data_IF_363980305990
#
_entry.id   IF_363980305990
#
_cell.length_a   1.000
_cell.length_b   1.000
_cell.length_c   1.000
_cell.angle_alpha   90.00
_cell.angle_beta   90.00
_cell.angle_gamma   90.00
#
_symmetry.space_group_name_H-M   'P 1'
#
loop_
_entity.id
_entity.type
_entity.pdbx_description
1 polymer ?
#
# COMPACT_ATOMS: atom_id res chain seq x y z
N UNK A 1 8.79 -12.02 8.25
CA UNK A 1 7.63 -11.34 7.75
C UNK A 1 7.12 -12.60 7.11
N UNK A 2 5.90 -12.16 7.07
CA UNK A 2 4.78 -13.33 6.51
C UNK A 2 4.84 -14.48 5.32
N UNK A 3 4.81 -15.34 5.83
CA UNK A 3 4.73 -16.81 4.14
C UNK A 3 4.38 -15.44 2.88
N UNK A 4 4.96 -15.70 2.19
CA UNK A 4 4.38 -15.73 0.90
C UNK A 4 3.07 -16.39 0.41
N UNK A 5 2.85 -17.03 0.76
CA UNK A 5 1.69 -17.99 0.70
C UNK A 5 0.29 -16.93 1.16
N UNK A 6 0.73 -16.53 2.58
CA UNK A 6 -0.58 -15.98 3.41
C UNK A 6 -0.67 -14.67 2.61
N UNK A 7 0.67 -14.16 2.45
CA UNK A 7 0.47 -12.73 1.67
C UNK A 7 -0.53 -12.73 0.11
N UNK A 8 -0.26 -13.16 -0.45
CA UNK A 8 -0.75 -13.72 -1.75
C UNK A 8 -2.32 -13.76 -1.41
N UNK A 9 -3.20 -14.73 -0.14
CA UNK A 9 -4.57 -14.72 0.11
C UNK A 9 -4.73 -13.36 0.76
N UNK A 10 -4.15 -12.80 1.74
CA UNK A 10 -4.92 -12.06 1.84
C UNK A 10 -5.25 -10.51 0.69
N UNK A 11 -3.99 -10.30 -0.31
CA UNK A 11 -4.55 -9.27 -1.37
C UNK A 11 -5.22 -10.09 -2.13
N UNK A 12 -5.31 -11.62 -2.49
CA UNK A 12 -6.46 -11.77 -2.94
C UNK A 12 -7.72 -11.43 -2.55
N UNK A 13 -8.21 -11.51 -0.99
CA UNK A 13 -9.26 -11.48 -0.40
C UNK A 13 -9.82 -9.99 -0.42
N UNK A 14 -8.36 -9.32 -0.05
CA UNK A 14 -8.78 -7.75 0.08
C UNK A 14 -9.57 -7.73 -1.73
N UNK A 15 -8.86 -7.65 -2.78
CA UNK A 15 -9.35 -7.09 -4.12
C UNK A 15 -10.60 -7.80 -4.37
N UNK A 16 -10.91 -9.00 -3.78
CA UNK A 16 -12.38 -9.43 -3.91
C UNK A 16 -13.45 -8.77 -3.48
N UNK A 17 -12.82 -8.37 -1.78
CA UNK A 17 -13.85 -7.65 -1.48
C UNK A 17 -14.10 -6.08 -2.02
N UNK A 18 -13.29 -5.42 -2.83
CA UNK A 18 -12.89 -4.69 -3.69
C UNK A 18 -13.86 -4.27 -4.65
N UNK A 19 -14.18 -5.69 -5.30
CA UNK A 19 -14.31 -6.00 -6.29
C UNK A 19 -16.16 -5.94 -6.00
N UNK A 20 -16.58 -6.56 -5.00
CA UNK A 20 -17.72 -6.73 -4.39
C UNK A 20 -18.37 -5.01 -3.76
N UNK A 21 -17.09 -4.06 -3.85
CA UNK A 21 -18.18 -2.33 -3.83
C UNK A 21 -17.68 -2.29 -2.74
N UNK A 22 -16.75 -3.14 -1.62
CA UNK A 22 -16.30 -2.89 -0.25
C UNK A 22 -15.36 -1.74 -0.18
N UNK A 23 -15.17 -1.00 0.52
CA UNK A 23 -14.13 0.08 0.50
C UNK A 23 -13.10 -0.69 1.62
N UNK A 24 -12.03 -0.37 1.16
CA UNK A 24 -10.90 -0.86 2.10
C UNK A 24 -10.14 -0.31 2.69
N UNK A 25 -9.74 0.13 3.85
CA UNK A 25 -8.53 1.06 4.85
C UNK A 25 -7.43 0.25 5.38
N UNK A 26 -6.32 0.65 4.67
CA UNK A 26 -5.43 -0.27 5.07
C UNK A 26 -4.21 0.42 5.70
N UNK A 27 -3.73 -0.19 7.10
CA UNK A 27 -2.06 0.40 7.43
C UNK A 27 -1.42 -0.93 7.14
N UNK A 28 -0.12 0.03 6.42
CA UNK A 28 1.26 -1.07 6.06
C UNK A 28 2.48 -0.22 6.25
N UNK A 29 3.38 -1.40 5.97
CA UNK A 29 4.30 -0.40 6.29
C UNK A 29 5.17 -1.51 4.56
N UNK A 30 4.83 -2.60 4.55
CA UNK A 30 5.25 -3.03 3.41
C UNK A 30 4.97 -2.17 1.87
N UNK A 31 5.63 -1.63 1.55
CA UNK A 31 5.21 -0.76 0.30
C UNK A 31 4.88 -2.14 -0.45
N UNK A 32 5.89 -2.62 -1.29
CA UNK A 32 5.07 -3.72 -1.78
C UNK A 32 3.65 -4.25 -1.88
N UNK A 33 3.08 -5.12 -1.04
CA UNK A 33 2.22 -5.71 -0.82
C UNK A 33 0.70 -4.48 -0.83
N UNK A 34 1.18 -3.19 -0.34
CA UNK A 34 -0.12 -1.64 -0.45
C UNK A 34 -0.37 -1.79 -1.77
N UNK A 35 1.03 -1.27 -2.78
CA UNK A 35 0.77 -1.28 -4.41
C UNK A 35 -0.01 -2.23 -4.85
N UNK A 36 -0.01 -3.39 -4.34
CA UNK A 36 -0.02 -4.52 -4.63
C UNK A 36 -2.30 -4.32 -4.51
N UNK A 37 -2.40 -4.11 -3.50
CA UNK A 37 -3.67 -3.90 -3.37
C UNK A 37 -4.55 -2.61 -3.16
N UNK A 38 -4.27 -1.45 -2.86
CA UNK A 38 -4.92 -0.28 -2.67
C UNK A 38 -4.19 0.74 -4.00
N UNK A 39 -5.37 1.27 -4.20
CA UNK A 39 -5.68 2.26 -5.05
C UNK A 39 -5.32 3.51 -4.79
N UNK A 40 -5.04 4.32 -3.52
CA UNK A 40 -4.52 5.08 -2.86
C UNK A 40 -3.89 5.46 -1.85
N UNK A 41 -2.62 5.92 -1.23
CA UNK A 41 -2.25 5.94 -0.02
C UNK A 41 -1.62 7.89 0.34
N UNK A 42 -1.92 7.69 1.60
CA UNK A 42 -1.46 8.76 2.35
C UNK A 42 0.07 7.97 3.17
N UNK A 43 0.95 8.52 2.70
CA UNK A 43 2.11 8.55 3.38
C UNK A 43 2.00 8.76 4.59
N UNK A 44 2.79 8.48 6.04
CA UNK A 44 2.84 9.02 7.25
C UNK A 44 4.20 8.46 7.57
N UNK A 45 4.58 10.12 8.16
CA UNK A 45 5.85 10.07 9.06
C UNK A 45 5.40 11.04 10.44
N UNK A 46 5.87 10.59 11.50
CA UNK A 46 5.89 11.29 12.46
C UNK A 46 4.22 11.93 12.80
N UNK A 47 3.26 10.93 12.60
CA UNK A 47 1.85 11.81 12.94
C UNK A 47 1.18 12.65 11.70
N UNK A 48 2.21 12.74 10.49
CA UNK A 48 1.97 13.64 9.75
C UNK A 48 1.91 13.30 7.62
N UNK A 49 0.75 13.24 7.29
CA UNK A 49 0.99 12.98 5.83
C UNK A 49 1.92 14.12 4.91
N UNK A 50 2.84 13.10 4.64
CA UNK A 50 3.92 13.38 3.77
C UNK A 50 3.75 13.47 2.07
N UNK A 51 2.86 12.41 2.23
CA UNK A 51 2.83 12.11 0.40
C UNK A 51 1.47 11.69 0.44
N UNK A 52 0.49 12.05 -0.47
CA UNK A 52 -0.75 11.28 -0.75
C UNK A 52 -0.69 11.39 -2.21
N UNK A 53 -1.93 10.43 -2.26
CA UNK A 53 -2.23 10.02 -3.91
C UNK A 53 -2.20 9.05 -4.79
N UNK A 54 -2.88 8.88 -5.94
CA UNK A 54 -3.08 7.66 -6.23
C UNK A 54 -1.78 6.49 -6.25
N UNK A 55 -1.98 5.50 -5.85
CA UNK A 55 -0.97 4.28 -5.64
C UNK A 55 0.34 4.74 -6.76
N UNK A 56 -0.47 4.76 -8.04
CA UNK A 56 1.38 4.83 -8.92
C UNK A 56 2.01 5.78 -8.94
N UNK A 57 0.89 7.30 -8.16
CA UNK A 57 2.20 8.26 -8.57
C UNK A 57 2.65 8.53 -7.39
N UNK A 58 2.23 7.58 -5.87
CA UNK A 58 3.20 7.68 -5.23
C UNK A 58 4.28 6.65 -4.89
N UNK A 59 3.84 5.85 -5.87
CA UNK A 59 5.01 4.94 -5.83
C UNK A 59 6.11 5.21 -6.61
N UNK A 60 6.13 6.47 -7.69
CA UNK A 60 6.77 6.59 -8.79
C UNK A 60 7.87 8.14 -7.89
N UNK A 61 7.27 8.55 -6.46
CA UNK A 61 7.92 9.44 -6.15
C UNK A 61 9.65 8.69 -6.03
N UNK A 62 10.06 9.82 -6.57
CA UNK A 62 11.36 9.29 -6.24
C UNK A 62 12.23 9.67 -4.37
N UNK A 63 11.42 10.63 -3.83
CA UNK A 63 11.68 10.63 -2.65
C UNK A 63 10.69 9.52 -1.52
N UNK A 64 9.71 9.02 -1.87
CA UNK A 64 9.17 8.27 -1.48
C UNK A 64 9.86 6.69 -1.62
N UNK A 65 10.31 6.11 -2.97
CA UNK A 65 11.29 4.98 -3.20
C UNK A 65 12.57 4.89 -2.60
N UNK A 66 12.94 6.45 -2.32
CA UNK A 66 13.98 6.68 -1.41
C UNK A 66 14.34 5.87 -0.03
N UNK A 67 13.39 6.54 0.73
CA UNK A 67 12.73 6.67 2.43
C UNK A 67 12.24 5.76 2.38
N UNK A 68 11.05 5.34 1.92
CA UNK A 68 10.29 4.36 2.45
C UNK A 68 10.36 2.60 1.51
N UNK A 69 10.84 2.65 0.52
CA UNK A 69 11.48 1.54 0.07
C UNK A 69 12.94 0.82 0.75
N UNK A 70 13.46 1.57 1.43
CA UNK A 70 14.61 1.36 2.06
C UNK A 70 16.11 0.92 1.96
N UNK A 71 16.31 1.42 0.68
CA UNK A 71 17.26 0.99 -0.35
C UNK A 71 18.31 2.17 -0.20
#
# INVERSE_FOLDING_TARGET
GVAPLIVQQMARTIRAMKAQGVSVLLSEQNLPFAEAVADRAYLIEQGQVVHEGRMADVVANPDVRKNCLGV
#
